data_IF_314089983476
#
_entry.id   IF_314089983476
#
_cell.length_a   1.000
_cell.length_b   1.000
_cell.length_c   1.000
_cell.angle_alpha   90.00
_cell.angle_beta   90.00
_cell.angle_gamma   90.00
#
_symmetry.space_group_name_H-M   'P 1'
#
loop_
_entity.id
_entity.type
_entity.pdbx_description
1 polymer ?
#
# COMPACT_ATOMS: atom_id res chain seq x y z
N UNK A 1 -8.50 11.29 6.65
CA UNK A 1 -7.81 10.14 6.61
C UNK A 1 -6.83 10.23 5.47
N UNK A 2 -6.21 9.27 5.57
CA UNK A 2 -4.88 9.46 4.86
C UNK A 2 -4.14 8.52 4.00
N UNK A 3 -3.75 8.19 3.04
CA UNK A 3 -3.60 6.93 2.17
C UNK A 3 -2.16 7.14 1.37
N UNK A 4 -0.96 6.64 1.27
CA UNK A 4 0.38 6.25 1.10
C UNK A 4 0.43 5.70 0.02
N UNK A 5 1.07 5.91 -1.04
CA UNK A 5 1.13 4.83 -2.15
C UNK A 5 2.69 5.15 -2.43
N UNK A 6 3.13 3.65 -2.28
CA UNK A 6 4.35 3.43 -2.97
C UNK A 6 4.94 2.67 -3.64
N UNK A 7 5.68 3.30 -4.96
CA UNK A 7 6.01 2.35 -5.70
C UNK A 7 7.18 2.60 -6.48
N UNK A 8 8.22 2.19 -6.68
CA UNK A 8 9.24 3.07 -7.68
C UNK A 8 9.13 3.05 -9.15
N UNK A 9 7.95 2.30 -9.84
CA UNK A 9 7.95 2.75 -10.90
C UNK A 9 6.94 3.76 -11.27
N UNK A 10 7.15 4.89 -11.91
CA UNK A 10 6.47 5.47 -11.93
C UNK A 10 4.91 6.16 -12.57
N UNK A 11 4.80 5.17 -13.42
CA UNK A 11 3.38 4.62 -14.01
C UNK A 11 2.55 3.87 -13.24
N UNK A 12 2.88 2.99 -12.59
CA UNK A 12 2.03 2.39 -11.32
C UNK A 12 1.66 3.66 -10.60
N UNK A 13 2.79 4.24 -10.06
CA UNK A 13 2.38 5.13 -8.47
C UNK A 13 1.32 5.48 -9.08
N UNK A 14 1.53 6.49 -9.76
CA UNK A 14 0.27 7.50 -11.02
C UNK A 14 -0.81 6.80 -10.97
N UNK A 15 -0.75 5.65 -11.15
CA UNK A 15 -2.12 4.62 -11.65
C UNK A 15 -2.60 4.52 -10.08
N UNK A 16 -1.87 4.26 -8.93
CA UNK A 16 -2.22 3.96 -7.40
C UNK A 16 -2.95 5.05 -7.01
N UNK A 17 -2.01 5.95 -7.35
CA UNK A 17 -2.88 7.60 -6.61
C UNK A 17 -4.01 7.79 -7.06
N UNK A 18 -3.96 7.84 -8.47
CA UNK A 18 -5.59 7.94 -8.81
C UNK A 18 -6.28 7.28 -8.61
N UNK A 19 -6.25 6.22 -8.65
CA UNK A 19 -7.33 5.06 -8.10
C UNK A 19 -7.42 5.51 -6.70
N UNK A 20 -6.75 5.99 -6.03
CA UNK A 20 -6.94 5.98 -4.44
C UNK A 20 -7.75 7.37 -4.20
N UNK A 21 -7.36 8.42 -4.88
CA UNK A 21 -8.57 9.58 -4.85
C UNK A 21 -9.41 9.52 -5.55
N UNK A 22 -10.18 8.47 -6.93
CA UNK A 22 -11.14 8.18 -7.39
C UNK A 22 -12.08 7.44 -6.38
N UNK A 23 -11.46 6.26 -5.33
CA UNK A 23 -12.16 5.28 -4.32
C UNK A 23 -12.36 6.76 -3.16
N UNK A 24 -11.85 7.37 -2.82
CA UNK A 24 -11.90 8.29 -1.63
C UNK A 24 -11.54 9.62 -1.82
N UNK A 25 -12.21 10.65 -2.59
CA UNK A 25 -11.80 11.72 -3.03
C UNK A 25 -11.88 12.97 -1.88
N UNK A 26 -11.56 12.63 -0.53
CA UNK A 26 -12.00 13.35 0.61
C UNK A 26 -10.51 12.83 1.81
N UNK A 27 -10.07 12.08 0.67
CA UNK A 27 -8.71 11.59 1.50
C UNK A 27 -7.53 12.01 1.21
N UNK A 28 -6.33 12.60 2.19
CA UNK A 28 -5.16 13.41 1.53
C UNK A 28 -4.42 12.27 1.13
N UNK A 29 -4.23 12.28 -0.01
CA UNK A 29 -3.64 10.88 -0.81
C UNK A 29 -1.90 11.48 -0.70
N UNK A 30 -0.94 10.68 -1.07
CA UNK A 30 0.56 11.29 -0.97
C UNK A 30 1.30 9.29 -1.59
N UNK A 31 2.04 10.43 -2.80
CA UNK A 31 2.83 9.43 -2.96
C UNK A 31 4.26 9.27 -2.98
N UNK A 32 4.85 8.35 -3.04
CA UNK A 32 6.75 8.54 -2.79
C UNK A 32 7.25 7.56 -3.86
N UNK A 33 8.16 7.47 -4.37
CA UNK A 33 8.89 6.70 -5.02
C UNK A 33 9.90 5.77 -3.98
N UNK A 34 9.95 6.29 -3.26
CA UNK A 34 10.70 5.38 -1.79
C UNK A 34 10.45 5.04 -0.42
N UNK A 35 10.66 3.90 -0.07
CA UNK A 35 10.00 3.89 1.06
C UNK A 35 10.70 4.87 2.46
N UNK A 36 11.77 5.06 2.02
CA UNK A 36 11.99 6.09 3.16
C UNK A 36 11.02 7.24 3.03
N UNK A 37 10.97 7.62 2.11
CA UNK A 37 10.23 8.89 2.47
C UNK A 37 8.89 9.13 2.73
N UNK A 38 8.33 7.72 2.42
CA UNK A 38 6.63 7.50 2.50
C UNK A 38 6.60 7.31 4.50
N UNK A 39 7.69 6.47 4.73
CA UNK A 39 7.74 6.14 6.46
C UNK A 39 7.85 7.40 7.06
N UNK A 40 8.69 8.67 6.54
CA UNK A 40 9.30 9.85 7.16
C UNK A 40 7.67 10.43 7.16
N UNK A 41 6.90 10.66 6.29
CA UNK A 41 5.31 11.08 6.08
C UNK A 41 4.58 10.33 7.03
N UNK A 42 4.17 9.12 7.03
CA UNK A 42 3.53 8.32 7.66
C UNK A 42 3.84 8.66 9.22
N UNK A 43 4.82 8.61 9.68
CA UNK A 43 5.84 8.89 10.91
C UNK A 43 4.77 10.15 11.21
N UNK A 44 5.14 11.10 10.75
CA UNK A 44 4.20 12.88 10.80
C UNK A 44 2.59 12.76 10.72
N UNK A 45 2.20 11.70 10.16
CA UNK A 45 0.70 12.54 9.79
C UNK A 45 0.15 11.07 9.88
N UNK A 46 0.84 10.04 10.36
CA UNK A 46 -0.17 8.37 10.16
C UNK A 46 -0.27 7.97 8.80
N UNK A 47 -1.27 6.97 8.92
CA UNK A 47 -1.18 5.68 7.59
C UNK A 47 -2.68 5.01 7.97
N UNK A 48 -3.87 5.67 7.32
CA UNK A 48 -4.81 4.82 7.29
C UNK A 48 -5.26 3.65 5.98
N UNK A 49 -4.68 3.82 5.18
CA UNK A 49 -4.41 2.94 3.99
C UNK A 49 -2.67 2.81 3.23
N UNK A 50 -2.52 1.85 3.17
CA UNK A 50 -0.78 1.80 2.34
C UNK A 50 -1.29 0.76 0.93
N UNK A 51 -0.51 1.67 0.09
CA UNK A 51 -0.51 0.55 -1.13
C UNK A 51 1.10 0.59 -1.39
N UNK A 52 1.44 -0.21 -1.47
CA UNK A 52 3.07 -0.70 -1.21
C UNK A 52 3.57 -1.72 -1.68
N UNK A 53 4.61 -1.37 -3.02
CA UNK A 53 5.07 -2.45 -3.63
C UNK A 53 6.41 -3.38 -2.61
N UNK A 54 6.00 -4.49 -3.25
CA UNK A 54 7.57 -5.46 -2.54
C UNK A 54 7.45 -6.15 -3.94
N UNK A 55 9.32 -6.27 -4.11
CA UNK A 55 9.90 -6.36 -5.21
C UNK A 55 11.55 -7.32 -4.59
N UNK A 56 11.36 -8.45 -4.47
CA UNK A 56 12.47 -9.77 -4.63
C UNK A 56 13.13 -9.38 -5.02
N UNK A 57 14.77 -9.04 -4.67
CA UNK A 57 14.71 -9.77 -3.44
C UNK A 57 14.73 -8.58 -2.39
N UNK A 58 14.61 -7.62 -2.79
CA UNK A 58 14.53 -6.54 -1.83
C UNK A 58 13.25 -6.19 -1.38
N UNK A 59 12.95 -6.45 -0.16
CA UNK A 59 12.06 -6.32 0.66
C UNK A 59 11.65 -4.85 1.46
N UNK A 60 11.99 -3.84 1.26
CA UNK A 60 11.75 -2.95 1.96
C UNK A 60 10.16 -2.84 2.23
N UNK A 61 9.35 -2.72 0.71
CA UNK A 61 7.89 -2.93 0.86
C UNK A 61 7.43 -3.49 2.01
N UNK A 62 7.80 -4.88 2.70
CA UNK A 62 7.63 -5.26 3.82
C UNK A 62 8.11 -4.69 4.75
N UNK A 63 9.37 -4.52 5.01
CA UNK A 63 9.85 -3.85 6.22
C UNK A 63 8.49 -2.15 6.30
N UNK A 64 8.48 -1.38 5.36
CA UNK A 64 7.35 -0.03 5.64
C UNK A 64 6.57 -0.75 6.33
N UNK A 65 5.87 -1.73 5.80
CA UNK A 65 4.60 -2.07 6.04
C UNK A 65 4.76 -2.42 7.60
N UNK A 66 5.60 -3.68 7.70
CA UNK A 66 5.81 -3.68 9.63
C UNK A 66 5.84 -2.57 10.32
N UNK A 67 6.72 -1.45 10.03
CA UNK A 67 6.92 -0.32 10.84
C UNK A 67 5.40 0.55 10.88
N UNK A 68 4.71 0.68 9.40
CA UNK A 68 3.79 1.46 9.60
C UNK A 68 2.37 1.02 10.24
N UNK A 69 2.59 -0.82 10.37
CA UNK A 69 1.60 -1.51 11.31
C UNK A 69 1.66 -0.88 13.16
N UNK A 70 3.15 -1.15 13.31
CA UNK A 70 3.23 -0.32 15.05
C UNK A 70 3.11 0.88 15.19
N UNK A 71 2.59 1.81 13.76
CA UNK A 71 2.99 3.13 14.60
C UNK A 71 0.91 2.93 14.33
N UNK A 72 0.15 2.19 13.19
CA UNK A 72 -1.28 2.26 13.43
C UNK A 72 -1.75 0.68 12.88
N UNK A 73 -2.18 0.00 14.21
CA UNK A 73 -2.57 -1.61 13.72
C UNK A 73 -3.45 -1.81 13.07
N UNK A 74 -4.42 -0.62 12.81
CA UNK A 74 -5.70 -1.09 11.69
C UNK A 74 -5.12 -0.31 10.44
N UNK A 75 -3.60 -0.30 9.89
CA UNK A 75 -3.62 0.38 8.77
C UNK A 75 -4.18 -1.07 7.77
N UNK A 76 -5.10 -0.34 6.60
CA UNK A 76 -4.98 -1.52 5.77
C UNK A 76 -4.19 -1.41 4.47
N UNK A 77 -3.53 -2.59 4.50
CA UNK A 77 -2.38 -2.44 3.75
C UNK A 77 -2.43 -3.19 2.36
N UNK A 78 -2.08 -2.35 1.20
CA UNK A 78 -2.64 -3.44 0.24
C UNK A 78 -0.99 -3.46 -0.69
N UNK A 79 -0.62 -4.83 -0.54
CA UNK A 79 0.44 -5.33 -1.25
C UNK A 79 0.33 -4.88 -2.78
N UNK A 80 1.64 -4.59 -3.54
CA UNK A 80 1.29 -4.40 -5.04
C UNK A 80 3.45 -5.27 -5.36
N UNK A 81 3.14 -6.71 -6.02
CA UNK A 81 4.06 -7.26 -6.61
C UNK A 81 4.04 -7.52 -8.00
N UNK A 82 5.20 -7.75 -8.64
CA UNK A 82 5.51 -8.03 -9.97
C UNK A 82 5.18 -9.71 -10.14
N UNK A 83 5.42 -10.52 -8.91
CA UNK A 83 5.11 -11.95 -9.44
C UNK A 83 3.50 -12.47 -8.26
N UNK A 84 2.78 -12.94 -8.77
CA UNK A 84 1.90 -13.56 -7.51
C UNK A 84 2.16 -14.47 -6.72
N UNK A 85 3.59 -15.16 -7.09
CA UNK A 85 4.07 -16.25 -6.21
C UNK A 85 5.04 -15.76 -5.63
N UNK A 86 5.21 -15.44 -3.72
CA UNK A 86 5.33 -15.55 -3.20
C UNK A 86 6.40 -16.51 -2.08
N UNK A 87 7.56 -16.01 -2.20
CA UNK A 87 8.42 -16.71 -0.97
C UNK A 87 8.44 -16.47 0.06
N UNK A 88 7.82 -15.04 0.47
CA UNK A 88 7.27 -14.59 1.80
C UNK A 88 5.40 -14.17 2.18
N UNK A 89 5.13 -15.10 1.66
CA UNK A 89 3.81 -15.31 1.81
C UNK A 89 3.72 -14.99 2.83
N UNK A 90 4.32 -16.12 3.66
CA UNK A 90 4.06 -16.18 5.06
C UNK A 90 4.44 -15.03 6.08
N UNK A 91 5.41 -14.14 5.92
CA UNK A 91 5.76 -12.14 6.41
C UNK A 91 4.90 -11.79 5.86
N UNK A 92 3.99 -11.50 4.76
CA UNK A 92 3.45 -10.85 4.57
C UNK A 92 1.63 -11.33 5.13
N UNK A 93 1.36 -12.69 5.26
CA UNK A 93 0.16 -13.08 5.89
C UNK A 93 0.17 -13.10 7.52
N UNK A 94 1.37 -12.45 7.89
CA UNK A 94 1.06 -11.69 9.45
C UNK A 94 1.09 -10.59 10.00
N UNK A 95 1.43 -9.71 8.63
CA UNK A 95 0.62 -8.34 8.45
C UNK A 95 -0.68 -8.38 8.35
N UNK A 96 -1.32 -9.27 8.08
CA UNK A 96 -2.82 -9.28 8.02
C UNK A 96 -3.30 -8.02 6.76
N UNK A 97 -2.75 -7.99 5.73
CA UNK A 97 -3.23 -6.90 4.74
C UNK A 97 -4.66 -7.39 4.09
N UNK A 98 -5.00 -6.14 3.71
CA UNK A 98 -6.48 -6.08 3.29
C UNK A 98 -6.35 -6.79 1.95
N UNK A 99 -5.38 -6.40 0.93
CA UNK A 99 -5.23 -7.24 -0.33
C UNK A 99 -3.91 -6.88 -0.79
N UNK A 100 -3.95 -7.63 -1.97
CA UNK A 100 -2.88 -7.87 -3.23
C UNK A 100 -3.02 -8.21 -4.36
N UNK A 101 -2.37 -7.45 -5.06
CA UNK A 101 -1.90 -6.89 -6.03
C UNK A 101 -1.05 -7.09 -7.04
N UNK A 102 -1.32 -7.56 -8.33
CA UNK A 102 0.07 -7.85 -8.94
C UNK A 102 0.20 -6.43 -9.73
N UNK A 103 1.85 -6.03 -10.33
CA UNK A 103 2.05 -4.61 -11.40
C UNK A 103 0.82 -4.80 -12.55
N UNK A 104 0.28 -5.96 -13.10
CA UNK A 104 -0.71 -5.90 -13.82
C UNK A 104 -1.89 -5.81 -13.53
N UNK A 105 -2.27 -5.19 -12.77
CA UNK A 105 -3.62 -4.94 -12.03
C UNK A 105 -4.18 -4.05 -12.75
N UNK A 106 -5.42 -3.86 -13.48
CA UNK A 106 -6.25 -3.25 -14.25
C UNK A 106 -6.94 -2.07 -12.66
N UNK A 107 -7.19 -0.76 -13.29
CA UNK A 107 -7.92 0.35 -12.60
C UNK A 107 -8.95 -0.57 -11.54
N UNK A 108 -9.88 -0.92 -12.26
CA UNK A 108 -11.01 -1.61 -11.81
C UNK A 108 -10.52 -2.85 -10.93
N UNK A 109 -9.26 -3.07 -10.66
CA UNK A 109 -9.04 -4.57 -9.46
C UNK A 109 -8.33 -3.18 -8.90
N UNK A 110 -7.91 -2.76 -8.93
CA UNK A 110 -6.97 -1.64 -7.98
C UNK A 110 -8.27 -0.96 -6.76
N UNK A 111 -9.57 -0.50 -7.70
CA UNK A 111 -10.86 0.24 -6.69
C UNK A 111 -11.28 -0.93 -6.10
N UNK A 112 -11.69 -2.03 -6.74
CA UNK A 112 -11.98 -3.13 -5.59
C UNK A 112 -11.10 -3.63 -4.48
N UNK A 113 -10.04 -3.29 -4.49
CA UNK A 113 -8.99 -4.05 -3.32
C UNK A 113 -9.01 -2.76 -2.10
N UNK A 114 -9.51 -1.19 -3.18
CA UNK A 114 -9.54 -0.17 -2.04
C UNK A 114 -10.97 -0.12 -1.35
N UNK A 115 -12.22 -0.74 -2.10
CA UNK A 115 -13.09 -0.89 -1.54
C UNK A 115 -13.47 -2.24 -0.43
N UNK A 116 -12.70 -2.83 -0.44
CA UNK A 116 -12.63 -4.15 0.57
C UNK A 116 -11.77 -4.21 1.22
N UNK A 117 -11.56 -3.29 2.05
CA UNK A 117 -10.53 -2.86 3.47
C UNK A 117 -10.73 -3.88 4.29
N UNK A 118 -9.94 -4.23 5.37
CA UNK A 118 -10.24 -5.27 6.09
C UNK A 118 -10.94 -4.50 7.49
N UNK A 119 -10.06 -3.28 7.44
CA UNK A 119 -10.38 -2.61 9.04
C UNK A 119 -11.45 -1.35 8.60
N UNK A 120 -12.23 -1.08 9.86
CA UNK A 120 -12.88 0.36 9.19
C UNK A 120 -12.34 1.79 9.18
N UNK A 121 -12.36 2.56 7.96
CA UNK A 121 -11.79 3.73 8.16
C UNK A 121 -12.16 4.69 9.54
N UNK A 122 -11.24 5.87 9.59
CA UNK A 122 -11.61 7.10 10.14
C UNK A 122 -12.74 7.70 9.94
#
# INVERSE_FOLDING_TARGET
>A
MTIVCVDNTPIMLQSLKENARTAYPDADVQSFPTEVSALKYAEKFGCDVLLCEINPPRLEGLFLAEKIKKINPRVNIIFVTVCSENEHAKAVLKLKPSGYLTKEATSTQILEELQNLRYPLP
#
